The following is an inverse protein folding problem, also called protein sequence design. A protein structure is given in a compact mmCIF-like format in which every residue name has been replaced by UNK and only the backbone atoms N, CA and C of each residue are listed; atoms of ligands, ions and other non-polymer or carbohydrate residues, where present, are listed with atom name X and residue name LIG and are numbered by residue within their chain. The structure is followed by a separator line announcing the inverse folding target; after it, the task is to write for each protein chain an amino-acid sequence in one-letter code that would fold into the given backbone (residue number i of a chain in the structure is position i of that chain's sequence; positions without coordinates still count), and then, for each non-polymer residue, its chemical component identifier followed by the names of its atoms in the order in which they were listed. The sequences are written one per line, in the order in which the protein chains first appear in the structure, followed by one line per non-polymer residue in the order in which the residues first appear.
data_IF_982183725177
#
_entry.id   IF_982183725177
#
_cell.length_a   1.000
_cell.length_b   1.000
_cell.length_c   1.000
_cell.angle_alpha   90.00
_cell.angle_beta   90.00
_cell.angle_gamma   90.00
#
_symmetry.space_group_name_H-M   'P 1'
#
loop_
_entity.id
_entity.type
_entity.pdbx_description
1 polymer ?
#
# COMPACT_ATOMS: atom_id res chain seq x y z
N UNK A 1 9.72 6.33 -5.63
CA UNK A 1 8.36 7.62 -4.76
C UNK A 1 7.68 8.21 -6.09
N UNK A 2 8.04 9.42 -6.53
CA UNK A 2 7.58 9.98 -7.26
C UNK A 2 7.30 9.14 -8.91
N UNK A 3 8.41 8.33 -9.88
CA UNK A 3 8.36 7.35 -10.79
C UNK A 3 7.38 6.59 -10.27
N UNK A 4 7.02 5.87 -9.09
CA UNK A 4 6.74 4.62 -8.80
C UNK A 4 4.96 4.94 -9.05
N UNK A 5 4.84 6.52 -8.73
CA UNK A 5 3.33 7.25 -8.41
C UNK A 5 2.82 7.32 -10.08
N UNK A 6 3.75 8.18 -10.53
CA UNK A 6 3.60 8.49 -11.92
C UNK A 6 4.00 8.03 -12.85
N UNK A 7 4.77 6.33 -13.23
CA UNK A 7 4.97 5.82 -14.37
C UNK A 7 4.61 4.29 -13.74
N UNK A 8 4.16 3.96 -12.41
CA UNK A 8 3.17 2.84 -12.56
C UNK A 8 2.16 2.76 -11.94
N UNK A 9 1.56 3.38 -10.76
CA UNK A 9 0.06 3.45 -10.35
C UNK A 9 -0.53 4.07 -11.32
N UNK A 10 -0.57 5.40 -11.44
CA UNK A 10 -1.25 6.16 -12.75
C UNK A 10 -1.30 6.12 -14.09
N UNK A 11 -0.38 4.88 -14.75
CA UNK A 11 -0.44 4.67 -15.68
C UNK A 11 -1.24 2.71 -15.75
N UNK A 12 -1.55 2.50 -14.38
CA UNK A 12 -2.26 1.27 -14.39
C UNK A 12 -3.55 1.33 -14.06
N UNK A 13 -3.86 2.26 -13.33
CA UNK A 13 -5.16 2.71 -12.53
C UNK A 13 -6.07 3.76 -13.21
N UNK A 14 -5.28 4.82 -14.09
CA UNK A 14 -5.90 6.02 -14.44
C UNK A 14 -6.16 6.91 -13.21
N UNK A 15 -7.91 7.23 -13.63
CA UNK A 15 -8.30 7.41 -12.80
C UNK A 15 -9.04 6.85 -11.48
N UNK A 16 -8.71 5.63 -11.72
CA UNK A 16 -8.86 4.87 -10.31
C UNK A 16 -8.02 5.24 -9.05
N UNK A 17 -7.03 5.99 -9.57
CA UNK A 17 -6.47 6.24 -7.95
C UNK A 17 -6.66 7.02 -7.77
N UNK A 18 -6.30 7.55 -6.25
CA UNK A 18 -6.18 9.15 -5.61
C UNK A 18 -5.26 8.84 -4.94
N UNK A 19 -3.91 10.24 -4.48
CA UNK A 19 -2.85 10.11 -3.54
C UNK A 19 -3.61 10.72 -2.67
N UNK A 20 -3.98 10.51 -1.81
CA UNK A 20 -4.79 10.84 -0.44
C UNK A 20 -3.65 11.54 0.52
N UNK A 21 -2.47 10.86 0.17
CA UNK A 21 -1.20 11.65 1.65
C UNK A 21 0.07 11.36 1.34
N UNK A 22 0.98 11.45 1.65
CA UNK A 22 2.09 11.12 1.33
C UNK A 22 3.30 11.77 2.46
N UNK A 23 4.14 10.70 3.41
CA UNK A 23 5.04 11.30 4.18
C UNK A 23 6.39 10.57 4.19
N UNK A 24 7.62 11.48 3.83
CA UNK A 24 8.58 11.14 4.04
C UNK A 24 8.98 9.69 3.25
N UNK A 25 8.55 8.57 3.26
CA UNK A 25 8.82 7.08 2.40
C UNK A 25 7.60 6.62 2.37
N UNK A 26 6.33 6.67 2.36
CA UNK A 26 4.86 6.42 2.93
C UNK A 26 3.95 7.11 1.76
N UNK A 27 3.04 6.40 1.02
CA UNK A 27 1.72 6.69 0.68
C UNK A 27 0.33 6.36 1.58
N UNK A 28 -0.25 6.87 1.39
CA UNK A 28 -2.07 6.87 1.64
C UNK A 28 -2.40 6.90 0.06
N UNK A 29 -2.91 5.53 -0.59
CA UNK A 29 -3.77 5.63 -1.88
C UNK A 29 -5.09 5.17 -1.67
N UNK A 30 -5.96 5.81 -1.97
CA UNK A 30 -7.17 5.24 -2.37
C UNK A 30 -7.43 4.73 -4.20
N UNK A 31 -7.46 3.42 -4.30
CA UNK A 31 -7.30 3.19 -5.72
C UNK A 31 -8.75 2.29 -5.96
N UNK A 32 -9.51 2.07 -6.64
CA UNK A 32 -9.98 1.44 -7.24
C UNK A 32 -10.10 0.35 -7.97
N UNK A 33 -10.09 -1.21 -7.72
CA UNK A 33 -10.09 -2.32 -8.79
C UNK A 33 -10.52 -3.55 -8.02
N UNK A 34 -10.61 -4.23 -8.42
CA UNK A 34 -11.31 -5.71 -7.76
C UNK A 34 -10.71 -6.07 -7.06
N UNK A 35 -9.50 -6.72 -7.38
CA UNK A 35 -8.11 -7.22 -6.49
C UNK A 35 -6.95 -6.43 -6.65
N UNK A 36 -6.73 -5.66 -5.20
CA UNK A 36 -5.26 -5.23 -5.00
C UNK A 36 -4.08 -6.27 -5.17
N UNK A 37 -4.43 -7.13 -4.42
CA UNK A 37 -3.84 -8.26 -4.42
C UNK A 37 -3.03 -8.89 -5.61
N UNK A 38 -3.79 -9.12 -6.38
CA UNK A 38 -4.04 -9.87 -7.95
C UNK A 38 -2.60 -9.02 -8.82
N UNK A 39 -3.13 -7.23 -8.57
CA UNK A 39 -2.59 -6.70 -9.13
C UNK A 39 -0.80 -6.72 -8.79
N UNK A 40 -1.01 -6.23 -7.76
CA UNK A 40 0.63 -6.46 -6.67
C UNK A 40 1.37 -7.92 -7.21
N UNK A 41 0.59 -8.76 -7.10
CA UNK A 41 1.41 -10.13 -8.12
C UNK A 41 1.82 -10.73 -9.17
N UNK A 42 1.03 -9.37 -10.38
CA UNK A 42 1.44 -9.02 -11.73
C UNK A 42 2.92 -8.28 -11.54
N UNK A 43 2.83 -7.61 -10.77
CA UNK A 43 4.32 -6.41 -10.65
C UNK A 43 4.79 -7.10 -9.08
N UNK A 44 5.00 -8.19 -8.14
CA UNK A 44 5.44 -8.76 -7.18
C UNK A 44 7.04 -7.91 -7.15
N UNK A 45 7.87 -8.05 -8.12
CA UNK A 45 8.63 -7.09 -7.97
C UNK A 45 9.07 -6.38 -7.49
N UNK A 46 8.10 -5.14 -7.54
CA UNK A 46 7.96 -3.65 -7.05
C UNK A 46 7.68 -4.30 -5.50
N UNK A 47 7.58 -5.06 -5.06
CA UNK A 47 6.91 -5.49 -3.58
C UNK A 47 7.59 -5.92 -2.91
N UNK A 48 7.62 -5.87 -1.36
CA UNK A 48 8.24 -6.70 0.14
C UNK A 48 7.04 -7.03 0.73
N UNK A 49 6.86 -8.69 0.45
CA UNK A 49 5.06 -9.14 0.56
C UNK A 49 6.26 -10.34 2.21
N UNK A 50 6.94 -9.97 2.99
CA UNK A 50 7.72 -10.48 3.87
C UNK A 50 6.91 -10.04 5.18
N UNK A 51 6.01 -9.09 5.61
CA UNK A 51 5.55 -8.85 6.43
C UNK A 51 3.80 -8.92 6.21
N UNK A 52 3.87 -10.35 5.45
CA UNK A 52 2.29 -10.98 5.39
C UNK A 52 1.88 -12.16 6.24
N UNK A 53 0.92 -12.62 6.94
CA UNK A 53 0.57 -13.62 7.65
C UNK A 53 0.94 -14.71 6.63
N UNK A 54 1.52 -15.73 6.78
CA UNK A 54 2.05 -16.95 6.42
C UNK A 54 1.29 -17.75 5.78
N UNK A 55 -0.09 -17.75 6.29
CA UNK A 55 -1.40 -18.30 5.40
C UNK A 55 -1.87 -17.23 4.11
N UNK A 56 -0.75 -16.33 3.99
CA UNK A 56 -1.21 -15.50 2.64
C UNK A 56 -0.64 -15.98 1.08
N UNK A 57 -1.22 -15.96 0.20
CA UNK A 57 -1.04 -16.52 -0.87
C UNK A 57 0.60 -15.68 -1.55
N UNK A 58 0.70 -14.46 -0.87
CA UNK A 58 1.68 -13.60 -1.69
C UNK A 58 2.77 -13.31 -0.28
N UNK A 59 2.68 -14.05 0.87
CA UNK A 59 3.66 -14.47 1.32
C UNK A 59 4.92 -15.15 1.06
N UNK A 60 6.08 -13.96 1.01
CA UNK A 60 7.32 -14.42 0.91
C UNK A 60 8.32 -13.95 1.41
N UNK A 61 9.45 -14.68 1.61
CA UNK A 61 10.40 -14.39 2.89
C UNK A 61 11.70 -13.77 1.39
N UNK A 62 11.72 -13.89 0.92
CA UNK A 62 12.83 -13.51 -0.53
C UNK A 62 13.31 -12.11 -0.84
N UNK A 63 12.22 -11.26 -0.56
CA UNK A 63 12.46 -10.06 -0.81
C UNK A 63 12.37 -9.10 0.70
N UNK A 64 12.65 -9.56 1.73
CA UNK A 64 12.75 -9.14 3.06
C UNK A 64 13.43 -7.78 3.11
N UNK A 65 13.20 -6.27 3.18
CA UNK A 65 13.90 -5.30 3.74
C UNK A 65 15.08 -5.30 2.33
N UNK A 66 14.42 -5.26 1.30
CA UNK A 66 15.57 -4.92 0.03
C UNK A 66 15.03 -3.77 -0.24
N UNK A 67 16.24 -2.68 -0.50
CA UNK A 67 16.24 -1.51 -0.45
C UNK A 67 15.32 -0.80 -2.15
N UNK A 68 13.97 -0.07 -1.74
CA UNK A 68 13.39 -0.11 -3.65
C UNK A 68 11.80 -0.74 -3.16
N UNK A 69 12.05 -1.39 -2.44
CA UNK A 69 10.65 -2.35 -2.20
C UNK A 69 9.78 -1.65 -1.97
N UNK A 70 8.22 -1.69 -2.31
CA UNK A 70 7.30 -1.23 -1.43
C UNK A 70 6.80 -1.99 -0.62
N UNK A 71 6.83 -1.79 0.84
CA UNK A 71 6.03 -2.62 1.74
C UNK A 71 4.43 -2.39 2.21
N UNK A 72 3.82 -3.07 2.51
CA UNK A 72 2.38 -2.83 3.08
C UNK A 72 2.39 -2.77 4.39
N UNK A 73 2.20 -1.98 5.19
CA UNK A 73 2.50 -1.39 6.27
C UNK A 73 0.85 -1.83 7.27
N UNK A 74 0.06 -2.37 6.58
CA UNK A 74 -1.19 -2.77 7.37
C UNK A 74 -1.30 -4.64 6.82
N UNK A 75 -0.28 -5.00 6.20
CA UNK A 75 -0.13 -6.47 6.55
C UNK A 75 -1.17 -7.12 6.38
N UNK A 76 -1.72 -7.14 4.82
CA UNK A 76 -2.87 -7.33 3.86
C UNK A 76 -4.03 -7.31 4.82
N UNK A 77 -3.99 -6.28 5.49
CA UNK A 77 -5.09 -5.92 5.93
C UNK A 77 -5.87 -4.54 5.71
N UNK A 78 -7.34 -4.75 4.78
CA UNK A 78 -7.23 -3.38 4.15
C UNK A 78 -7.95 -2.20 4.55
N UNK A 79 -7.36 -0.73 4.38
CA UNK A 79 -7.77 0.09 5.15
C UNK A 79 -9.53 0.76 4.78
N UNK A 80 -10.09 0.87 5.47
CA UNK A 80 -11.97 0.68 5.10
C UNK A 80 -12.14 2.26 5.15
N UNK A 81 -11.32 3.30 6.10
CA UNK A 81 -11.57 4.69 6.08
C UNK A 81 -10.22 5.43 6.27
N UNK A 82 -10.09 6.82 5.99
CA UNK A 82 -8.82 7.50 6.12
C UNK A 82 -9.46 8.96 6.36
N UNK A 83 -8.56 9.90 7.48
CA UNK A 83 -8.93 10.65 7.32
C UNK A 83 -7.77 11.33 7.40
N UNK A 84 -6.96 12.64 6.70
CA UNK A 84 -6.10 13.18 6.90
C UNK A 84 -6.08 14.87 7.11
N UNK A 85 -6.11 15.48 8.08
CA UNK A 85 -5.95 16.88 8.96
C UNK A 85 -5.09 17.50 8.36
N UNK A 86 -4.05 17.54 8.42
CA UNK A 86 -2.66 18.39 8.10
C UNK A 86 -1.51 17.24 8.23
N UNK A 87 -0.57 17.51 7.57
CA UNK A 87 0.94 17.24 7.87
C UNK A 87 1.20 16.24 8.57
N UNK A 88 1.40 14.82 8.95
CA UNK A 88 1.13 14.19 10.54
C UNK A 88 0.49 14.56 11.12
N UNK A 89 -1.07 14.55 10.60
CA UNK A 89 -2.17 14.35 11.70
C UNK A 89 -3.14 13.69 10.70
N UNK A 90 -3.23 12.58 11.03
CA UNK A 90 -4.07 11.74 9.63
C UNK A 90 -5.00 10.57 10.82
N UNK A 91 -5.89 9.99 10.42
CA UNK A 91 -6.30 8.64 11.17
C UNK A 91 -6.75 7.50 9.90
N UNK A 92 -6.63 6.40 10.69
CA UNK A 92 -7.55 5.61 9.36
C UNK A 92 -8.06 4.27 10.11
N UNK A 93 -9.21 3.39 9.92
CA UNK A 93 -9.87 2.51 10.42
C UNK A 93 -9.67 1.22 9.73
N UNK A 94 -9.27 0.37 10.31
CA UNK A 94 -9.01 -1.22 9.23
C UNK A 94 -10.16 -2.51 10.11
N UNK A 95 -10.40 -3.37 9.42
CA UNK A 95 -11.60 -3.97 10.51
C UNK A 95 -10.86 -4.83 11.65
N UNK A 96 -9.89 -4.67 11.90
CA UNK A 96 -9.06 -5.57 13.03
C UNK A 96 -8.19 -4.14 13.94
N UNK A 97 -7.93 -2.96 13.96
CA UNK A 97 -7.75 -2.03 14.46
C UNK A 97 -8.22 -0.96 14.45
N UNK A 98 -8.36 0.11 15.57
CA UNK A 98 -8.44 1.41 15.13
C UNK A 98 -6.97 1.47 15.66
N UNK A 99 -6.37 2.17 14.84
CA UNK A 99 -4.68 2.73 14.92
C UNK A 99 -5.26 4.60 14.59
N UNK A 100 -4.29 5.16 15.23
CA UNK A 100 -4.09 6.58 15.34
C UNK A 100 -2.84 6.67 15.78
N UNK A 101 -2.39 7.68 14.35
CA UNK A 101 -1.38 7.90 14.43
C UNK A 101 -0.39 9.09 14.27
#
# INVERSE_FOLDING_TARGET
MVDYYYNHMKKLYKENVTLCYTDTDSFIMHVRTDDIYRDMSLNSELYDFSNYPADHPLYTKDRKSIIGLFKDECKSIQMVEYIGLRAKMYSFISPQTTRKL
#
